data_IF_327090593971
#
_entry.id   IF_327090593971
#
_cell.length_a   1.000
_cell.length_b   1.000
_cell.length_c   1.000
_cell.angle_alpha   90.00
_cell.angle_beta   90.00
_cell.angle_gamma   90.00
#
_symmetry.space_group_name_H-M   'P 1'
#
loop_
_entity.id
_entity.type
_entity.pdbx_description
1 polymer ?
#
# COMPACT_ATOMS: atom_id res chain seq x y z
N UNK A 1 2.45 23.51 6.32
CA UNK A 1 1.34 23.68 5.70
C UNK A 1 1.86 22.74 3.98
N UNK A 2 2.89 23.08 3.51
CA UNK A 2 3.41 22.66 2.24
C UNK A 2 4.03 21.46 2.13
N UNK A 3 4.54 21.16 2.51
CA UNK A 3 4.88 19.61 3.15
C UNK A 3 3.94 18.32 2.94
N UNK A 4 3.26 18.65 3.94
CA UNK A 4 2.45 17.51 4.12
C UNK A 4 1.20 17.68 2.74
N UNK A 5 1.04 19.06 2.33
CA UNK A 5 -0.12 18.78 0.80
C UNK A 5 1.14 17.82 -0.12
N UNK A 6 2.19 18.50 -0.30
CA UNK A 6 2.94 17.95 -1.14
C UNK A 6 3.22 16.51 -0.92
N UNK A 7 3.26 15.55 -0.04
CA UNK A 7 3.43 14.20 0.41
C UNK A 7 1.71 13.20 -0.16
N UNK A 8 0.58 14.66 0.34
CA UNK A 8 -0.63 13.89 -0.20
C UNK A 8 -0.47 13.59 -1.88
N UNK A 9 -0.62 14.62 -2.19
CA UNK A 9 -0.20 14.57 -4.14
C UNK A 9 0.33 13.45 -4.32
N UNK A 10 1.89 13.71 -3.65
CA UNK A 10 2.62 12.64 -4.60
C UNK A 10 1.78 11.16 -4.43
N UNK A 11 1.17 10.89 -2.71
CA UNK A 11 0.11 9.36 -2.69
C UNK A 11 -0.19 9.46 -3.67
N UNK A 12 -1.96 10.65 -4.01
CA UNK A 12 -2.86 10.27 -4.58
C UNK A 12 -2.66 10.37 -6.22
N UNK A 13 -1.36 11.05 -6.82
CA UNK A 13 -1.22 10.99 -8.38
C UNK A 13 -0.11 9.14 -8.21
N UNK A 14 0.19 8.95 -7.43
CA UNK A 14 0.58 7.76 -7.79
C UNK A 14 -0.25 6.63 -8.18
N UNK A 15 -1.33 6.61 -6.69
CA UNK A 15 -2.15 5.79 -6.90
C UNK A 15 -3.10 6.18 -8.26
N UNK A 16 -3.18 7.07 -8.38
CA UNK A 16 -3.99 6.93 -9.88
C UNK A 16 -3.78 7.01 -11.24
N UNK A 17 -1.97 7.22 -10.79
CA UNK A 17 -1.67 6.45 -12.51
C UNK A 17 -1.14 5.29 -12.40
N UNK A 18 -1.12 4.94 -11.45
CA UNK A 18 -1.32 2.96 -11.00
C UNK A 18 -2.96 2.44 -11.32
N UNK A 19 -3.70 3.10 -11.69
CA UNK A 19 -5.25 2.70 -12.12
C UNK A 19 -6.11 2.50 -10.85
N UNK A 20 -5.62 2.86 -9.82
CA UNK A 20 -6.88 2.45 -8.89
C UNK A 20 -7.39 3.92 -8.73
N UNK A 21 -9.08 3.86 -8.77
CA UNK A 21 -10.13 4.93 -8.69
C UNK A 21 -10.26 5.79 -6.72
N UNK A 22 -9.81 7.50 -7.45
CA UNK A 22 -10.21 7.95 -6.15
C UNK A 22 -11.03 8.55 -6.04
N UNK A 23 -12.09 8.83 -5.11
CA UNK A 23 -13.02 9.83 -5.41
C UNK A 23 -13.32 10.22 -4.19
N UNK A 24 -13.45 11.80 -3.81
CA UNK A 24 -13.12 12.67 -3.01
C UNK A 24 -14.75 13.27 -2.59
N UNK A 25 -14.97 12.93 -1.34
CA UNK A 25 -16.41 12.77 -1.01
C UNK A 25 -16.69 13.08 0.64
N UNK A 26 -17.54 13.11 1.41
CA UNK A 26 -18.06 13.26 2.81
C UNK A 26 -18.78 11.23 3.41
N UNK A 27 -17.51 11.35 4.10
CA UNK A 27 -18.04 9.71 4.22
C UNK A 27 -19.29 9.91 6.00
N UNK A 28 -20.70 9.70 5.50
CA UNK A 28 -21.27 9.71 6.21
C UNK A 28 -21.25 8.63 7.54
N UNK A 29 -21.11 7.27 7.50
CA UNK A 29 -20.58 6.35 8.37
C UNK A 29 -19.22 6.39 8.79
N UNK A 30 -19.03 6.06 10.15
CA UNK A 30 -17.76 5.42 11.02
C UNK A 30 -17.31 4.59 9.92
N UNK A 31 -16.00 4.56 9.49
CA UNK A 31 -15.16 4.19 8.94
C UNK A 31 -14.15 3.48 9.23
N UNK A 32 -13.35 1.98 8.78
CA UNK A 32 -12.71 1.58 10.39
C UNK A 32 -10.94 2.38 10.03
N UNK A 33 -10.76 3.40 9.02
CA UNK A 33 -9.88 4.35 9.09
C UNK A 33 -10.57 5.99 9.11
N UNK A 34 -10.13 6.77 10.10
CA UNK A 34 -10.99 8.20 9.89
C UNK A 34 -10.71 8.35 8.63
N UNK A 35 -11.87 8.99 7.64
CA UNK A 35 -12.16 9.37 6.62
C UNK A 35 -11.25 8.90 5.18
N UNK A 36 -11.26 7.78 5.07
CA UNK A 36 -11.23 6.60 4.41
C UNK A 36 -11.61 5.25 4.20
N UNK A 37 -12.26 5.34 2.79
CA UNK A 37 -12.91 3.91 2.79
C UNK A 37 -12.29 3.24 1.47
N UNK A 38 -12.51 1.84 1.00
CA UNK A 38 -12.53 1.20 -0.13
C UNK A 38 -13.93 0.97 -0.02
N UNK A 39 -14.30 1.38 -1.63
CA UNK A 39 -15.99 0.75 -2.14
C UNK A 39 -15.90 0.98 -3.69
N UNK A 40 -15.98 -0.73 -3.69
CA UNK A 40 -16.18 -1.51 -4.99
C UNK A 40 -14.77 -1.25 -5.77
N UNK A 41 -13.39 -1.22 -4.96
CA UNK A 41 -12.16 -1.69 -5.87
C UNK A 41 -11.77 0.29 -5.61
N UNK A 42 -12.65 1.04 -5.41
CA UNK A 42 -12.37 2.59 -5.38
C UNK A 42 -11.98 2.74 -4.18
N UNK A 43 -10.93 3.88 -3.99
CA UNK A 43 -10.45 4.89 -2.58
C UNK A 43 -11.30 5.87 -2.40
N UNK A 44 -12.36 5.81 -1.19
CA UNK A 44 -13.02 7.26 -1.25
C UNK A 44 -12.25 8.15 0.01
N UNK A 45 -11.54 9.14 -0.21
CA UNK A 45 -11.54 9.94 0.64
C UNK A 45 -12.02 11.01 1.01
N UNK A 46 -12.34 11.40 2.24
CA UNK A 46 -13.36 12.71 3.21
C UNK A 46 -11.86 13.33 3.57
N UNK A 47 -11.19 13.91 3.10
CA UNK A 47 -9.92 14.88 3.30
C UNK A 47 -9.93 15.60 4.97
N UNK A 48 -11.12 16.34 5.19
CA UNK A 48 -12.11 16.57 6.37
C UNK A 48 -11.38 15.72 8.08
N UNK A 49 -11.82 14.42 7.04
CA UNK A 49 -11.97 13.35 8.45
C UNK A 49 -10.56 12.23 8.42
N UNK A 50 -9.68 13.01 7.14
CA UNK A 50 -8.52 12.32 7.07
C UNK A 50 -7.16 12.39 8.17
N UNK A 51 -7.42 11.60 8.77
CA UNK A 51 -5.70 11.49 10.18
C UNK A 51 -4.79 11.26 9.66
N UNK A 52 -4.51 10.08 8.91
CA UNK A 52 -3.08 9.64 8.37
C UNK A 52 -2.76 9.69 6.41
N UNK A 53 -2.40 10.68 6.58
CA UNK A 53 -2.27 10.23 4.59
C UNK A 53 -1.53 9.00 3.88
N UNK A 54 -0.97 8.68 4.85
CA UNK A 54 -0.15 7.47 4.48
C UNK A 54 -1.11 6.16 4.43
N UNK A 55 -2.02 5.99 5.51
CA UNK A 55 -3.47 5.20 4.94
C UNK A 55 -3.50 4.98 3.51
N UNK A 56 -3.63 6.23 2.75
CA UNK A 56 -4.09 6.41 1.26
C UNK A 56 -3.17 5.13 0.40
N UNK A 57 -2.03 5.17 0.55
CA UNK A 57 -1.14 4.17 0.25
C UNK A 57 -1.27 2.83 0.51
N UNK A 58 -1.29 2.63 2.29
CA UNK A 58 -1.80 1.58 2.47
C UNK A 58 -3.05 0.54 2.20
N UNK A 59 -3.95 1.27 1.91
CA UNK A 59 -5.58 0.89 1.48
C UNK A 59 -5.09 0.35 -0.05
N UNK A 60 -4.54 1.22 -0.73
CA UNK A 60 -4.35 1.42 -2.13
C UNK A 60 -3.68 -0.24 -2.91
N UNK A 61 -2.50 -0.22 -1.75
CA UNK A 61 -2.01 -1.97 -1.53
C UNK A 61 -2.92 -3.46 -1.81
N UNK A 62 -3.56 -2.91 -0.60
CA UNK A 62 -5.12 -3.90 -0.99
C UNK A 62 -5.64 -3.93 -2.09
N UNK A 63 -5.82 -2.92 -2.69
CA UNK A 63 -6.63 -3.09 -3.39
C UNK A 63 -5.80 -3.32 -5.38
N UNK A 64 -4.86 -2.88 -4.77
CA UNK A 64 -3.45 -3.22 -5.70
C UNK A 64 -3.08 -4.50 -6.36
N UNK A 65 -3.26 -5.15 -4.99
CA UNK A 65 -2.89 -7.28 -4.80
C UNK A 65 -4.07 -8.22 -4.44
N UNK A 66 -5.33 -7.48 -4.52
CA UNK A 66 -6.65 -8.27 -4.61
C UNK A 66 -6.51 -9.22 -6.08
N UNK A 67 -6.82 -10.05 -6.27
CA UNK A 67 -7.01 -10.81 -7.61
C UNK A 67 -7.89 -9.90 -8.67
N UNK A 68 -7.58 -9.83 -9.76
CA UNK A 68 -8.34 -8.64 -10.83
C UNK A 68 -9.87 -8.95 -10.79
N UNK A 69 -10.12 -9.98 -10.88
CA UNK A 69 -11.63 -10.43 -11.13
C UNK A 69 -12.42 -9.88 -9.81
N UNK A 70 -11.83 -10.07 -8.38
CA UNK A 70 -12.69 -9.59 -7.40
C UNK A 70 -12.05 -8.41 -6.53
N UNK A 71 -11.64 -7.53 -7.54
CA UNK A 71 -10.91 -6.61 -7.08
C UNK A 71 -12.34 -5.23 -7.26
N UNK A 72 -12.76 -5.14 -8.32
CA UNK A 72 -14.79 -4.54 -8.64
C UNK A 72 -15.76 -4.86 -7.14
N UNK A 73 -15.65 -5.42 -6.45
CA UNK A 73 -15.95 -5.91 -5.25
C UNK A 73 -15.27 -6.12 -3.62
N UNK A 74 -13.97 -5.30 -3.70
CA UNK A 74 -13.25 -5.23 -2.61
C UNK A 74 -13.68 -3.76 -1.76
N UNK A 75 -14.47 -4.37 -0.85
CA UNK A 75 -15.16 -2.86 0.12
C UNK A 75 -13.55 -2.58 1.45
N UNK A 76 -14.27 -1.79 2.41
CA UNK A 76 -13.08 -1.93 3.87
C UNK A 76 -13.44 -3.25 4.45
N UNK A 77 -13.98 -3.99 4.38
CA UNK A 77 -14.46 -4.93 5.15
C UNK A 77 -13.17 -5.85 4.48
N UNK A 78 -12.59 -5.83 3.49
CA UNK A 78 -11.63 -6.75 2.94
C UNK A 78 -12.32 -8.71 3.26
N UNK A 79 -13.42 -8.76 3.07
CA UNK A 79 -14.28 -9.90 2.44
C UNK A 79 -13.68 -10.20 1.77
N UNK A 80 -13.57 -11.99 1.92
CA UNK A 80 -13.45 -12.78 0.78
C UNK A 80 -11.79 -13.17 0.75
N UNK A 81 -10.96 -12.43 1.25
CA UNK A 81 -9.30 -12.62 1.68
C UNK A 81 -9.20 -14.32 2.34
N UNK A 82 -8.85 -15.01 1.16
CA UNK A 82 -8.17 -16.14 1.41
C UNK A 82 -7.28 -16.40 3.06
N UNK A 83 -6.17 -15.84 3.37
CA UNK A 83 -5.33 -15.54 4.14
C UNK A 83 -5.05 -14.03 4.04
N UNK A 84 -5.75 -13.32 5.48
CA UNK A 84 -5.81 -12.11 5.60
C UNK A 84 -4.53 -11.51 6.20
N UNK A 85 -3.19 -12.38 7.20
CA UNK A 85 -1.89 -12.13 7.82
C UNK A 85 -1.10 -12.19 6.54
N UNK A 86 -0.86 -13.01 5.70
CA UNK A 86 -0.11 -12.87 4.57
C UNK A 86 -0.57 -12.09 3.71
N UNK A 87 -1.61 -12.00 3.36
CA UNK A 87 -2.02 -10.21 2.75
C UNK A 87 -1.48 -9.17 3.29
N UNK A 88 -1.76 -9.31 4.21
CA UNK A 88 -1.43 -7.84 5.29
C UNK A 88 0.56 -7.45 5.34
N UNK A 89 1.02 -8.92 4.97
CA UNK A 89 2.21 -8.72 5.21
C UNK A 89 2.86 -8.13 3.69
N UNK A 90 2.32 -8.82 2.76
CA UNK A 90 2.68 -8.31 0.99
C UNK A 90 1.95 -6.94 0.79
N UNK A 91 1.28 -6.54 1.17
CA UNK A 91 0.74 -5.27 1.89
C UNK A 91 1.68 -3.90 2.29
N UNK A 92 1.93 -4.64 2.97
CA UNK A 92 3.12 -3.80 3.92
C UNK A 92 4.28 -3.87 3.24
N UNK A 93 5.17 -4.73 2.11
CA UNK A 93 5.97 -4.99 1.21
C UNK A 93 5.81 -4.35 0.11
N UNK A 94 4.68 -4.18 -0.48
CA UNK A 94 3.95 -3.42 -1.49
C UNK A 94 4.32 -1.68 -0.99
N UNK A 95 3.86 -1.31 -0.13
CA UNK A 95 3.76 0.26 0.44
C UNK A 95 4.69 0.53 0.58
N UNK A 96 6.03 0.00 1.67
CA UNK A 96 6.92 0.35 1.67
C UNK A 96 8.23 0.86 -0.10
N UNK A 97 7.98 -0.57 -0.41
CA UNK A 97 8.34 -0.07 -2.17
C UNK A 97 7.65 1.17 -2.73
N UNK A 98 6.36 1.43 -2.61
CA UNK A 98 5.70 2.60 -3.35
C UNK A 98 6.39 3.57 -2.57
N UNK A 99 6.26 3.81 -1.03
CA UNK A 99 7.47 4.70 -0.61
C UNK A 99 8.58 5.18 -0.89
N UNK A 100 9.59 3.99 -1.42
CA UNK A 100 10.79 4.30 -1.77
C UNK A 100 10.65 4.93 -3.60
N UNK A 101 9.89 4.62 -4.33
CA UNK A 101 9.33 4.62 -5.44
C UNK A 101 9.17 6.28 -5.46
N UNK A 102 8.22 6.62 -4.76
CA UNK A 102 7.39 8.14 -4.76
C UNK A 102 8.08 8.78 -4.11
N UNK A 103 9.63 8.38 -3.52
CA UNK A 103 10.19 9.60 -2.79
C UNK A 103 9.74 10.45 -1.24
N UNK A 104 8.91 9.19 -1.00
CA UNK A 104 8.25 9.60 0.37
C UNK A 104 9.27 8.88 1.67
N UNK A 105 8.92 9.31 3.06
CA UNK A 105 9.79 9.00 3.82
C UNK A 105 8.51 7.54 4.68
N UNK A 106 9.13 6.73 4.64
CA UNK A 106 8.31 5.54 4.86
C UNK A 106 7.61 5.42 6.10
N UNK A 107 7.82 6.23 7.00
CA UNK A 107 7.49 6.63 8.30
C UNK A 107 5.88 7.64 8.10
N UNK A 108 5.86 8.08 7.23
CA UNK A 108 4.54 8.67 6.73
C UNK A 108 3.61 7.81 6.78
N UNK A 109 3.40 6.59 6.00
CA UNK A 109 2.66 5.24 6.10
C UNK A 109 2.52 4.59 7.49
N UNK A 110 4.02 4.49 7.76
CA UNK A 110 4.41 3.51 9.29
C UNK A 110 4.21 4.23 10.69
N UNK A 111 3.40 4.97 10.70
CA UNK A 111 2.96 6.10 11.68
C UNK A 111 2.99 5.26 13.07
N UNK A 112 3.02 5.63 14.25
CA UNK A 112 3.17 5.28 15.36
C UNK A 112 1.92 4.93 16.29
N UNK A 113 0.68 5.15 15.53
CA UNK A 113 -1.13 4.49 15.84
C UNK A 113 -1.40 3.49 14.98
N UNK A 114 -0.75 3.15 13.61
CA UNK A 114 -0.75 1.69 13.35
C UNK A 114 -0.08 0.80 13.09
N UNK A 115 -0.62 -0.40 12.82
CA UNK A 115 -0.16 -1.68 12.72
C UNK A 115 -0.01 -2.37 13.73
N UNK A 116 -0.54 -1.86 15.07
CA UNK A 116 -0.79 -2.32 16.27
C UNK A 116 0.55 -2.58 17.23
N UNK A 117 0.74 -0.99 16.91
CA UNK A 117 2.07 -0.51 17.57
C UNK A 117 3.48 -1.15 16.68
N UNK A 118 3.30 -1.76 15.78
CA UNK A 118 4.53 -2.52 14.65
C UNK A 118 5.35 -2.10 14.30
N UNK A 119 4.71 -0.69 13.89
CA UNK A 119 5.33 0.47 12.86
C UNK A 119 7.35 0.57 13.02
N UNK A 120 7.23 0.91 14.31
CA UNK A 120 8.87 0.95 14.47
C UNK A 120 9.51 0.02 14.06
N UNK A 121 9.12 -1.73 14.30
CA UNK A 121 10.12 -2.92 14.10
C UNK A 121 9.76 -2.69 12.44
N UNK A 122 8.34 -2.94 11.69
CA UNK A 122 8.49 -2.79 10.46
C UNK A 122 9.46 -1.98 9.78
N UNK A 123 9.69 -0.14 10.13
CA UNK A 123 11.03 1.11 9.32
C UNK A 123 12.31 0.07 9.75
N UNK A 124 12.26 -0.61 10.99
CA UNK A 124 13.73 -0.80 11.43
C UNK A 124 14.53 -1.93 10.24
N UNK A 125 13.20 -2.93 10.40
CA UNK A 125 13.51 -4.21 9.51
C UNK A 125 13.24 -3.85 8.38
N UNK A 126 12.69 -3.18 7.37
CA UNK A 126 12.56 -2.98 5.91
C UNK A 126 14.14 -2.01 5.75
N UNK A 127 14.30 -1.20 6.43
CA UNK A 127 15.29 -0.39 6.34
C UNK A 127 16.66 -0.78 6.37
N UNK A 128 16.67 -1.81 7.30
CA UNK A 128 18.09 -3.26 6.81
C UNK A 128 17.29 -4.22 6.10
N UNK A 129 17.17 -3.81 5.15
CA UNK A 129 17.13 -5.26 4.22
C UNK A 129 15.89 -6.31 4.56
N UNK A 130 15.68 -6.72 5.94
CA UNK A 130 15.08 -7.60 6.65
C UNK A 130 13.08 -7.42 5.98
N UNK A 131 13.42 -8.16 5.05
CA UNK A 131 11.81 -7.95 4.21
C UNK A 131 11.08 -9.25 4.70
N UNK A 132 9.64 -9.02 4.46
CA UNK A 132 8.63 -10.62 4.84
C UNK A 132 7.73 -9.55 3.74
N UNK A 133 6.62 -10.63 3.23
CA UNK A 133 5.74 -10.76 2.64
C UNK A 133 6.04 -10.74 0.95
N UNK A 134 7.39 -10.44 0.78
CA UNK A 134 7.99 -10.15 -0.55
C UNK A 134 7.97 -11.80 -1.73
N UNK A 135 7.67 -12.48 -0.76
CA UNK A 135 7.93 -13.78 -1.65
C UNK A 135 6.45 -14.08 -2.21
N UNK A 136 5.66 -13.12 -1.49
CA UNK A 136 3.77 -12.59 -1.82
C UNK A 136 3.63 -12.28 -3.48
N UNK A 137 4.59 -11.09 -3.79
CA UNK A 137 4.67 -10.19 -4.57
C UNK A 137 5.29 -10.41 -5.81
N UNK A 138 6.68 -11.61 -5.45
CA UNK A 138 7.11 -12.51 -6.45
C UNK A 138 6.50 -13.55 -6.85
N UNK A 139 5.68 -14.06 -6.29
CA UNK A 139 4.88 -15.47 -6.41
C UNK A 139 3.57 -14.78 -7.55
N UNK A 140 3.39 -13.17 -7.40
CA UNK A 140 1.98 -12.46 -7.95
C UNK A 140 2.98 -12.40 -9.49
N UNK A 141 4.44 -11.89 -9.63
CA UNK A 141 4.78 -11.92 -10.84
C UNK A 141 5.18 -10.04 -10.34
N UNK A 142 4.86 -9.62 -9.53
CA UNK A 142 4.90 -8.23 -9.47
C UNK A 142 6.29 -7.11 -9.06
N UNK A 143 7.01 -8.32 -8.55
CA UNK A 143 8.91 -7.94 -8.25
C UNK A 143 9.64 -8.97 -9.11
N UNK A 144 10.43 -8.92 -9.31
CA UNK A 144 12.07 -10.63 -10.10
C UNK A 144 11.74 -10.79 -8.54
N UNK A 145 12.24 -12.12 -8.47
CA UNK A 145 13.09 -13.60 -7.61
C UNK A 145 14.59 -12.73 -7.57
N UNK A 146 15.36 -13.04 -6.40
CA UNK A 146 16.24 -12.22 -6.26
C UNK A 146 17.01 -13.92 -6.74
N UNK A 147 18.19 -13.65 -7.78
CA UNK A 147 18.67 -14.74 -8.08
C UNK A 147 20.17 -14.86 -7.91
N UNK A 148 20.42 -15.47 -6.55
CA UNK A 148 21.97 -16.03 -6.02
C UNK A 148 23.40 -15.61 -6.74
N UNK A 149 22.81 -16.39 -8.62
CA UNK A 149 23.72 -16.51 -9.53
C UNK A 149 23.89 -15.08 -10.26
N UNK A 150 23.24 -14.82 -10.21
CA UNK A 150 23.19 -13.20 -11.21
C UNK A 150 23.37 -11.77 -10.69
N UNK A 151 25.01 -10.91 -10.55
CA UNK A 151 25.12 -9.96 -9.95
C UNK A 151 25.14 -9.01 -10.01
N UNK A 152 23.29 -8.95 -10.76
CA UNK A 152 22.88 -7.78 -11.15
C UNK A 152 21.25 -7.88 -10.80
N UNK A 153 20.66 -8.04 -9.45
CA UNK A 153 19.28 -7.95 -9.29
C UNK A 153 18.23 -6.67 -9.20
N UNK A 154 18.74 -5.99 -10.26
CA UNK A 154 18.18 -4.06 -10.28
C UNK A 154 16.84 -4.33 -10.53
N UNK A 155 16.00 -5.41 -10.85
CA UNK A 155 14.63 -5.76 -10.77
C UNK A 155 13.85 -6.33 -9.86
N UNK A 156 14.71 -6.97 -8.54
CA UNK A 156 14.16 -7.26 -7.09
C UNK A 156 13.72 -6.10 -6.80
N UNK A 157 12.70 -6.98 -5.45
CA UNK A 157 12.45 -6.10 -4.51
C UNK A 157 13.94 -5.18 -3.92
N UNK A 158 13.26 -3.82 -3.72
CA UNK A 158 12.13 -2.85 -3.56
C UNK A 158 12.08 -2.58 -4.82
N UNK A 159 12.14 -2.74 -5.65
CA UNK A 159 11.73 -2.23 -7.30
C UNK A 159 10.66 -3.35 -8.19
N UNK A 160 9.76 -2.77 -8.41
CA UNK A 160 8.62 -3.53 -8.76
C UNK A 160 8.54 -3.06 -10.36
N UNK A 161 8.21 -4.62 -10.82
CA UNK A 161 8.09 -5.06 -12.46
C UNK A 161 6.56 -3.88 -13.09
N UNK A 162 5.53 -4.52 -11.64
CA UNK A 162 4.00 -3.55 -11.96
C UNK A 162 3.72 -3.50 -10.73
N UNK A 163 2.75 -2.22 -10.65
CA UNK A 163 1.66 -2.09 -9.12
C UNK A 163 0.91 -2.58 -8.99
N UNK A 164 0.13 -3.34 -9.79
CA UNK A 164 -1.06 -3.53 -9.99
C UNK A 164 -1.12 -5.38 -10.33
N UNK A 165 -1.52 -6.33 -9.60
CA UNK A 165 -1.33 -7.58 -9.65
C UNK A 165 -2.33 -7.68 -10.82
N UNK A 166 -1.98 -8.67 -11.62
CA UNK A 166 -2.30 -9.09 -13.59
C UNK A 166 -3.32 -10.27 -13.17
#
# INVERSE_FOLDING_TARGET
>A
MFLEDDVFVKITDFVTKIGIPIHYGQIENESFLPGLLIDKGTLVIDKSRLTYMGDVLHEAGHIALMNPSERGHLTEKLEGQSNPEATEMAVIAWTYAACLEIGIDPAVVFHPDGYKGGSESILENFGNGQYFGVPILEWYGMTERINNTQQNNTKSYPKMLTWMRT
#
